data_IF_459853140269
#
_entry.id   IF_459853140269
#
_cell.length_a   1.000
_cell.length_b   1.000
_cell.length_c   1.000
_cell.angle_alpha   90.00
_cell.angle_beta   90.00
_cell.angle_gamma   90.00
#
_symmetry.space_group_name_H-M   'P 1'
#
loop_
_entity.id
_entity.type
_entity.pdbx_description
1 polymer ?
#
# COMPACT_ATOMS: atom_id res chain seq x y z
N UNK A 1 -1.98 -5.62 -8.14
CA UNK A 1 -1.63 -6.13 -7.16
C UNK A 1 -1.15 -7.53 -6.83
N UNK A 2 -2.46 -8.43 -7.13
CA UNK A 2 -1.97 -9.54 -7.08
C UNK A 2 -0.83 -10.11 -8.28
N UNK A 3 -1.46 -9.83 -9.55
CA UNK A 3 -0.58 -9.81 -10.98
C UNK A 3 0.92 -9.65 -10.45
N UNK A 4 1.12 -8.35 -10.13
CA UNK A 4 2.22 -7.62 -9.96
C UNK A 4 3.21 -9.56 -8.71
N UNK A 5 2.52 -9.24 -7.95
CA UNK A 5 3.19 -10.54 -6.70
C UNK A 5 3.25 -11.57 -7.54
N UNK A 6 2.45 -12.05 -8.29
CA UNK A 6 2.60 -13.64 -9.04
C UNK A 6 3.82 -13.10 -10.04
N UNK A 7 3.95 -12.28 -10.85
CA UNK A 7 5.01 -11.78 -11.87
C UNK A 7 6.39 -11.42 -11.10
N UNK A 8 6.60 -11.01 -9.69
CA UNK A 8 8.06 -11.05 -9.34
C UNK A 8 8.38 -12.54 -8.66
N UNK A 9 7.47 -13.18 -8.37
CA UNK A 9 8.23 -14.47 -7.97
C UNK A 9 8.56 -15.55 -9.33
N UNK A 10 7.37 -15.33 -10.38
CA UNK A 10 7.43 -16.28 -11.48
C UNK A 10 8.76 -16.04 -12.27
N UNK A 11 8.87 -14.71 -12.91
CA UNK A 11 10.02 -13.68 -13.38
C UNK A 11 11.61 -13.58 -12.84
N UNK A 12 11.65 -12.85 -11.42
CA UNK A 12 12.54 -12.41 -10.36
C UNK A 12 12.73 -13.34 -9.60
N UNK A 13 11.57 -14.56 -9.35
CA UNK A 13 12.83 -15.70 -8.52
C UNK A 13 12.39 -14.89 -6.62
N UNK A 14 11.56 -13.55 -6.98
CA UNK A 14 11.13 -13.07 -5.61
C UNK A 14 9.92 -13.96 -5.07
N UNK A 15 10.09 -13.89 -3.59
CA UNK A 15 9.56 -14.97 -2.64
C UNK A 15 8.76 -13.28 -2.07
N UNK A 16 7.62 -13.17 -2.70
CA UNK A 16 6.57 -11.88 -2.48
C UNK A 16 5.30 -12.10 -2.41
N UNK A 17 4.57 -11.78 -1.31
CA UNK A 17 3.48 -12.43 -0.88
C UNK A 17 2.49 -11.22 -0.74
N UNK A 18 1.38 -11.45 -0.91
CA UNK A 18 0.20 -10.09 -0.64
C UNK A 18 -0.54 -11.13 0.10
N UNK A 19 -0.69 -9.99 1.06
CA UNK A 19 -1.58 -10.28 2.64
C UNK A 19 -2.43 -9.19 2.72
N UNK A 20 -3.51 -8.81 4.23
CA UNK A 20 -3.68 -8.36 4.81
C UNK A 20 -3.70 -8.13 5.87
N UNK A 21 -3.78 -6.93 6.86
CA UNK A 21 -3.60 -6.67 8.55
C UNK A 21 -4.23 -6.17 9.36
N UNK A 22 -4.66 -7.18 10.27
CA UNK A 22 -5.78 -6.58 10.88
C UNK A 22 -5.57 -7.04 12.73
N UNK A 23 -6.03 -6.03 13.50
CA UNK A 23 -5.65 -6.23 14.82
C UNK A 23 -7.10 -6.56 15.45
N UNK A 24 -7.37 -7.11 17.09
CA UNK A 24 -8.46 -7.58 17.21
C UNK A 24 -9.10 -6.13 18.09
N UNK A 25 -8.75 -4.90 17.91
CA UNK A 25 -9.57 -4.13 18.16
C UNK A 25 -9.99 -3.18 16.33
N UNK A 26 -10.14 -3.64 15.32
CA UNK A 26 -11.05 -4.16 14.04
C UNK A 26 -9.71 -2.88 13.64
N UNK A 27 -9.00 -2.41 13.78
CA UNK A 27 -7.78 -1.87 12.81
C UNK A 27 -7.66 -2.72 11.46
N UNK A 28 -7.64 -2.23 10.72
CA UNK A 28 -6.98 -3.10 8.91
C UNK A 28 -6.92 -1.70 8.31
N UNK A 29 -6.01 -2.84 7.42
CA UNK A 29 -5.61 -1.75 5.75
C UNK A 29 -5.99 -2.76 4.54
N UNK A 30 -5.59 -2.51 3.61
CA UNK A 30 -7.03 -3.06 2.36
C UNK A 30 -5.70 -3.98 2.12
N UNK A 31 -4.18 -3.87 2.04
CA UNK A 31 -3.08 -4.77 1.46
C UNK A 31 -1.78 -4.43 2.26
N UNK A 32 -1.17 -5.54 2.45
CA UNK A 32 0.26 -5.44 2.82
C UNK A 32 1.26 -6.51 1.73
N UNK A 33 2.76 -6.14 1.90
CA UNK A 33 3.55 -6.87 1.05
C UNK A 33 4.48 -7.31 1.80
N UNK A 34 4.55 -9.07 1.76
CA UNK A 34 5.59 -9.51 2.55
C UNK A 34 6.63 -10.26 1.90
N UNK A 35 7.80 -9.63 2.03
CA UNK A 35 9.04 -10.26 1.01
C UNK A 35 9.64 -10.65 1.96
N UNK A 36 10.72 -12.38 1.72
CA UNK A 36 11.52 -13.23 2.24
C UNK A 36 10.69 -13.31 3.62
N UNK A 37 9.58 -13.52 3.93
CA UNK A 37 8.46 -13.51 5.30
C UNK A 37 9.04 -12.42 6.28
N UNK A 38 9.32 -10.80 5.68
CA UNK A 38 9.17 -9.63 6.21
C UNK A 38 7.67 -8.87 5.67
N UNK A 39 7.04 -8.01 6.35
CA UNK A 39 6.16 -7.52 6.21
C UNK A 39 7.28 -5.66 5.51
N UNK A 40 7.05 -5.75 4.22
CA UNK A 40 7.82 -4.52 3.61
C UNK A 40 7.12 -3.50 3.13
N UNK A 41 5.68 -3.58 2.96
CA UNK A 41 5.22 -2.91 2.65
C UNK A 41 3.39 -2.88 2.93
N UNK A 42 2.79 -1.50 2.73
CA UNK A 42 1.39 -1.37 3.62
C UNK A 42 0.73 -0.49 2.28
N UNK A 43 -0.56 -0.81 2.31
CA UNK A 43 -1.16 -0.38 1.00
C UNK A 43 -2.55 -0.14 1.79
N UNK A 44 -3.17 1.25 1.52
CA UNK A 44 -4.76 1.52 1.45
C UNK A 44 -5.04 1.96 -0.02
N UNK A 45 -6.54 1.78 -0.01
CA UNK A 45 -7.62 2.23 -1.14
C UNK A 45 -8.37 2.98 -0.80
N UNK A 46 -8.85 4.30 -1.20
CA UNK A 46 -9.79 5.37 -0.93
C UNK A 46 -10.09 5.97 -2.45
N UNK A 47 -11.53 5.78 -2.17
CA UNK A 47 -11.78 6.83 -3.65
C UNK A 47 -11.57 7.48 -4.17
N UNK A 48 -11.91 9.08 -3.04
CA UNK A 48 -11.80 10.48 -3.12
C UNK A 48 -11.44 11.18 -2.45
N UNK A 49 -11.03 10.51 -1.09
CA UNK A 49 -10.98 11.20 0.39
C UNK A 49 -9.10 10.91 0.52
N UNK A 50 -8.54 12.06 0.09
CA UNK A 50 -7.01 12.45 0.12
C UNK A 50 -6.58 12.56 1.85
N UNK A 51 -7.46 12.47 2.30
CA UNK A 51 -7.01 12.63 3.96
C UNK A 51 -6.42 11.37 3.96
N UNK A 52 -5.25 11.25 4.99
CA UNK A 52 -4.64 10.24 5.69
C UNK A 52 -5.56 9.41 6.54
N UNK A 53 -5.13 8.07 5.71
CA UNK A 53 -5.86 7.23 6.82
C UNK A 53 -5.06 7.15 8.02
N UNK A 54 -6.42 7.43 9.29
CA UNK A 54 -5.35 6.86 10.56
C UNK A 54 -5.25 5.53 10.80
N UNK A 55 -5.97 4.40 9.87
CA UNK A 55 -5.10 2.96 10.39
C UNK A 55 -4.31 3.47 10.00
N UNK A 56 -3.95 3.40 8.98
CA UNK A 56 -2.10 3.34 8.09
C UNK A 56 -1.13 4.00 8.44
N UNK A 57 -1.55 4.99 9.20
CA UNK A 57 -0.90 6.16 9.89
C UNK A 57 -0.38 5.37 10.65
N UNK A 58 -1.06 4.76 11.92
CA UNK A 58 -1.02 4.07 13.43
C UNK A 58 -0.20 2.23 12.89
N UNK A 59 -0.34 1.99 11.66
CA UNK A 59 0.87 0.69 11.19
C UNK A 59 1.86 1.30 10.53
N UNK A 60 2.07 2.00 9.71
CA UNK A 60 3.45 2.98 9.27
C UNK A 60 4.08 3.11 10.54
N UNK A 61 3.66 3.33 11.41
CA UNK A 61 4.34 4.59 12.41
C UNK A 61 4.86 3.50 13.49
N UNK A 62 4.24 2.36 13.88
CA UNK A 62 4.21 0.95 14.90
C UNK A 62 5.10 0.50 13.90
N UNK A 63 5.28 -0.09 12.90
CA UNK A 63 6.25 -1.03 12.72
C UNK A 63 7.35 -0.49 11.94
N UNK A 64 7.41 0.85 11.28
CA UNK A 64 8.17 1.82 10.81
C UNK A 64 8.37 0.73 9.38
N UNK A 65 7.70 0.26 8.30
CA UNK A 65 7.24 0.59 7.49
C UNK A 65 6.53 1.16 6.34
N UNK A 66 7.15 1.03 5.11
CA UNK A 66 6.85 2.00 3.72
C UNK A 66 5.10 1.90 3.34
N UNK A 67 4.44 3.07 3.31
CA UNK A 67 3.49 2.95 3.13
C UNK A 67 2.87 3.94 1.97
N UNK A 68 1.89 3.20 1.76
CA UNK A 68 1.31 3.91 0.27
C UNK A 68 -0.46 4.37 0.47
N UNK A 69 -1.02 5.32 0.56
CA UNK A 69 -2.36 5.14 0.47
C UNK A 69 -2.87 6.11 -1.34
N UNK A 70 -3.82 4.73 -1.83
CA UNK A 70 -3.98 4.67 -3.00
C UNK A 70 -5.39 5.36 -3.84
N UNK A 71 -5.27 6.96 -4.19
CA UNK A 71 -6.51 7.30 -4.25
C UNK A 71 -7.41 7.32 -5.51
N UNK A 72 -8.45 6.96 -6.21
CA UNK A 72 -8.83 6.73 -7.42
C UNK A 72 -9.03 8.12 -7.97
N UNK A 73 -9.80 8.98 -7.13
CA UNK A 73 -10.27 9.95 -8.26
C UNK A 73 -9.60 11.18 -6.70
N UNK A 74 -8.32 11.55 -7.61
CA UNK A 74 -7.68 12.98 -6.38
C UNK A 74 -8.71 14.37 -7.20
N UNK A 75 -9.37 14.43 -7.63
CA UNK A 75 -9.81 15.82 -7.93
C UNK A 75 -8.87 16.81 -8.70
N UNK A 76 -8.48 17.78 -8.02
CA UNK A 76 -7.45 18.92 -8.42
C UNK A 76 -7.04 18.40 -7.48
N UNK A 77 -6.78 18.26 -6.38
CA UNK A 77 -5.41 17.59 -5.53
C UNK A 77 -4.41 16.60 -5.81
N UNK A 78 -3.19 17.41 -5.67
CA UNK A 78 -1.81 17.04 -5.69
C UNK A 78 -1.37 15.76 -5.26
N UNK A 79 -0.89 14.72 -6.06
CA UNK A 79 0.27 13.49 -5.08
C UNK A 79 1.03 14.10 -4.31
N UNK A 80 1.19 13.74 -2.65
CA UNK A 80 2.33 14.27 -2.16
C UNK A 80 3.06 13.36 -0.94
N UNK A 81 3.63 13.65 -0.21
CA UNK A 81 3.79 12.73 1.19
C UNK A 81 3.23 13.16 2.67
N UNK A 82 2.86 12.68 3.19
CA UNK A 82 2.18 12.68 4.64
C UNK A 82 2.90 12.08 6.05
N UNK A 83 3.67 12.59 6.68
CA UNK A 83 4.10 11.73 7.84
C UNK A 83 4.62 10.15 7.01
N UNK A 84 5.88 10.38 6.17
CA UNK A 84 6.05 9.16 5.50
C UNK A 84 5.11 8.44 4.65
N UNK A 85 3.97 8.86 4.23
CA UNK A 85 2.70 7.98 3.83
C UNK A 85 2.56 8.88 2.57
N UNK A 86 2.85 7.84 1.68
CA UNK A 86 2.73 8.16 -0.04
C UNK A 86 1.30 8.18 -0.56
N UNK A 87 0.60 9.49 -0.47
CA UNK A 87 -0.19 9.54 -1.36
C UNK A 87 -0.64 9.89 -3.01
N UNK A 88 -1.26 8.85 -3.57
CA UNK A 88 -0.76 8.89 -5.20
C UNK A 88 -2.41 8.69 -5.92
N UNK A 89 -2.21 8.83 -6.84
CA UNK A 89 -3.26 8.38 -7.80
C UNK A 89 -3.30 6.51 -7.85
N UNK A 90 -4.42 6.11 -8.27
CA UNK A 90 -4.60 5.09 -8.87
C UNK A 90 -3.90 4.24 -10.26
N UNK A 91 -4.45 5.41 -10.96
CA UNK A 91 -3.22 5.64 -12.67
C UNK A 91 -1.67 5.62 -12.29
N UNK A 92 -0.89 6.35 -11.42
CA UNK A 92 -0.03 6.02 -11.77
C UNK A 92 0.81 5.24 -10.40
N UNK A 93 -0.23 4.75 -9.55
CA UNK A 93 0.77 3.65 -8.67
C UNK A 93 -0.05 2.26 -9.23
N UNK A 94 -1.02 2.09 -10.47
CA UNK A 94 -0.97 0.83 -11.62
C UNK A 94 0.24 0.83 -12.38
N UNK A 95 0.41 1.86 -12.79
CA UNK A 95 1.50 1.60 -13.64
C UNK A 95 3.31 2.03 -12.90
N UNK A 96 3.15 1.78 -11.77
CA UNK A 96 4.63 1.72 -11.37
C UNK A 96 4.79 -0.07 -10.87
N UNK A 97 3.46 -0.30 -10.70
CA UNK A 97 3.79 -2.17 -10.49
C UNK A 97 4.91 -2.70 -11.73
N UNK A 98 5.38 -3.17 -11.29
CA UNK A 98 5.80 -4.49 -12.90
C UNK A 98 4.93 -5.57 -13.02
N UNK A 99 4.89 -5.33 -13.97
CA UNK A 99 4.02 -5.86 -15.22
C UNK A 99 2.24 -5.06 -14.79
#
# INVERSE_FOLDING_TARGET
>A
MLKHSWASRDIKGEEVQLHYLRTKEHKQVDFCLVKNDQLTHLVEYKYSDVSLSPTLHYFCQKYNIDATQIIYDMGNKAERQIKGIRIISAKRYLNELFL
#
